data_IF_898036477266
#
_entry.id   IF_898036477266
#
_cell.length_a   1.000
_cell.length_b   1.000
_cell.length_c   1.000
_cell.angle_alpha   90.00
_cell.angle_beta   90.00
_cell.angle_gamma   90.00
#
_symmetry.space_group_name_H-M   'P 1'
#
loop_
_entity.id
_entity.type
_entity.pdbx_description
1 polymer ?
#
# COMPACT_ATOMS: atom_id res chain seq x y z
N UNK A 1 3.19 -7.92 -0.68
CA UNK A 1 2.91 -9.43 0.06
C UNK A 1 4.06 -9.79 0.23
N UNK A 2 4.84 -9.19 -0.56
CA UNK A 2 6.90 -9.58 -1.05
C UNK A 2 6.70 -11.29 -0.99
N UNK A 3 6.25 -11.68 -1.88
CA UNK A 3 6.14 -12.81 -2.15
C UNK A 3 7.62 -13.35 -3.28
N UNK A 4 8.39 -12.36 -3.56
CA UNK A 4 9.49 -12.55 -3.85
C UNK A 4 10.36 -11.16 -3.31
N UNK A 5 11.49 -10.95 -2.89
CA UNK A 5 12.45 -10.08 -2.30
C UNK A 5 12.57 -9.33 -3.74
N UNK A 6 12.69 -7.87 -3.43
CA UNK A 6 13.47 -7.02 -4.43
C UNK A 6 14.41 -7.13 -4.93
N UNK A 7 15.62 -7.47 -4.40
CA UNK A 7 16.80 -8.41 -4.89
C UNK A 7 16.61 -9.83 -5.88
N UNK A 8 16.06 -10.22 -5.30
CA UNK A 8 15.57 -11.63 -6.50
C UNK A 8 15.10 -10.79 -7.74
N UNK A 9 14.32 -9.87 -7.87
CA UNK A 9 13.84 -9.60 -8.97
C UNK A 9 14.55 -8.36 -9.90
N UNK A 10 15.53 -7.58 -9.08
CA UNK A 10 16.50 -6.96 -9.28
C UNK A 10 17.88 -7.69 -10.08
N UNK A 11 18.07 -8.82 -9.62
CA UNK A 11 18.79 -10.10 -9.65
C UNK A 11 18.76 -10.79 -11.34
N UNK A 12 17.48 -11.08 -11.21
CA UNK A 12 16.51 -11.51 -12.39
C UNK A 12 17.28 -10.81 -14.06
N UNK A 13 16.61 -9.20 -13.45
CA UNK A 13 16.72 -8.32 -14.50
C UNK A 13 18.27 -7.88 -14.81
N UNK A 14 19.27 -8.04 -14.31
CA UNK A 14 20.32 -8.04 -14.11
C UNK A 14 21.22 -9.28 -14.90
N UNK A 15 20.58 -10.37 -14.90
CA UNK A 15 21.04 -11.28 -15.36
C UNK A 15 20.89 -12.12 -17.04
N UNK A 16 19.55 -10.70 -17.53
CA UNK A 16 19.45 -10.79 -18.65
C UNK A 16 19.57 -9.43 -19.81
N UNK A 17 20.12 -8.33 -18.75
CA UNK A 17 20.41 -6.95 -19.45
C UNK A 17 21.27 -5.85 -18.56
N UNK A 18 22.26 -5.34 -19.59
CA UNK A 18 22.89 -4.34 -18.87
C UNK A 18 22.32 -3.63 -17.93
N UNK A 19 23.18 -2.99 -16.95
CA UNK A 19 22.64 -1.86 -15.95
C UNK A 19 21.93 -0.72 -16.10
N UNK A 20 22.37 0.19 -17.15
CA UNK A 20 22.21 1.10 -17.94
C UNK A 20 20.91 0.34 -18.40
N UNK A 21 20.25 -0.38 -18.87
CA UNK A 21 18.99 -0.64 -19.71
C UNK A 21 17.89 -0.74 -18.59
N UNK A 22 18.24 -1.33 -17.19
CA UNK A 22 17.34 -1.42 -16.31
C UNK A 22 17.10 -0.78 -14.90
N UNK A 23 18.33 0.27 -15.22
CA UNK A 23 18.56 1.01 -14.30
C UNK A 23 17.60 1.51 -13.42
N UNK A 24 15.99 2.30 -14.10
CA UNK A 24 15.24 2.40 -14.16
C UNK A 24 14.16 1.83 -13.42
N UNK A 25 14.25 0.57 -14.27
CA UNK A 25 13.40 -0.70 -13.23
C UNK A 25 13.99 -1.48 -12.01
N UNK A 26 14.75 -1.01 -11.62
CA UNK A 26 15.18 -1.34 -10.81
C UNK A 26 15.27 -0.45 -9.60
N UNK A 27 15.25 1.03 -10.04
CA UNK A 27 14.75 1.98 -9.12
C UNK A 27 13.07 2.28 -8.36
N UNK A 28 12.45 1.73 -9.51
CA UNK A 28 11.28 1.57 -9.29
C UNK A 28 10.72 0.50 -7.92
N UNK A 29 11.66 -0.91 -8.25
CA UNK A 29 11.60 -2.08 -7.34
C UNK A 29 12.03 -1.36 -6.31
N UNK A 30 13.07 -0.76 -5.89
CA UNK A 30 13.30 -0.42 -4.67
C UNK A 30 12.88 0.80 -3.82
N UNK A 31 12.13 1.52 -4.22
CA UNK A 31 10.59 2.34 -4.10
C UNK A 31 9.98 1.62 -3.01
N UNK A 32 9.24 0.16 -3.37
CA UNK A 32 8.83 -0.14 -1.87
C UNK A 32 9.61 -0.31 -0.62
N UNK A 33 10.56 -0.17 -0.67
CA UNK A 33 11.93 0.07 0.52
C UNK A 33 12.02 0.63 1.13
N UNK A 34 12.11 1.91 0.42
CA UNK A 34 12.28 3.55 0.64
C UNK A 34 11.11 3.78 1.44
N UNK A 35 9.60 3.65 0.61
CA UNK A 35 8.54 3.98 1.56
C UNK A 35 8.09 3.49 2.91
N UNK A 36 8.39 2.03 2.75
CA UNK A 36 8.50 1.25 4.33
C UNK A 36 9.79 1.77 5.43
N UNK A 37 10.58 1.74 4.78
CA UNK A 37 11.63 2.21 5.56
C UNK A 37 11.53 3.81 6.30
N UNK A 38 10.96 4.68 5.06
CA UNK A 38 10.69 6.10 5.38
C UNK A 38 9.53 6.23 6.26
N UNK A 39 8.76 5.04 6.50
CA UNK A 39 7.30 5.33 7.49
C UNK A 39 7.46 4.83 8.58
N UNK A 40 8.04 3.62 8.58
CA UNK A 40 8.70 2.95 9.67
C UNK A 40 9.82 4.06 10.96
N UNK A 41 10.56 4.80 9.72
CA UNK A 41 11.56 5.91 10.83
C UNK A 41 10.19 6.91 11.23
N UNK A 42 9.26 7.47 10.74
CA UNK A 42 8.44 8.58 11.27
C UNK A 42 7.25 8.18 11.28
N UNK A 43 6.58 7.18 12.00
CA UNK A 43 5.60 6.21 12.42
C UNK A 43 4.13 7.38 12.85
N UNK A 44 5.06 8.79 13.03
CA UNK A 44 3.75 9.61 13.06
C UNK A 44 2.68 10.38 12.24
N UNK A 45 3.45 9.91 11.15
CA UNK A 45 2.81 10.12 9.62
C UNK A 45 1.46 9.22 9.50
N UNK A 46 1.57 7.92 10.02
CA UNK A 46 0.33 7.04 10.19
C UNK A 46 -0.26 7.32 10.83
N UNK A 47 -0.03 7.83 12.41
CA UNK A 47 -1.11 7.92 13.47
C UNK A 47 -1.78 8.52 12.91
N UNK A 48 -1.29 10.05 12.50
CA UNK A 48 -1.52 11.31 12.21
C UNK A 48 -3.10 10.54 10.62
N UNK A 49 -2.76 10.08 10.10
CA UNK A 49 -3.44 9.49 8.87
C UNK A 49 -4.69 9.01 9.50
N UNK A 50 -4.38 8.01 10.59
CA UNK A 50 -5.66 7.46 11.20
C UNK A 50 -6.59 8.12 11.88
N UNK A 51 -5.67 9.41 12.73
CA UNK A 51 -6.90 10.38 13.64
C UNK A 51 -7.37 11.01 12.54
N UNK A 52 -7.13 11.58 11.18
CA UNK A 52 -7.60 12.63 10.21
C UNK A 52 -9.05 11.91 9.78
N UNK A 53 -8.28 10.22 9.14
CA UNK A 53 -9.56 9.93 8.96
C UNK A 53 -10.86 9.17 10.25
N UNK A 54 -10.84 9.44 11.21
CA UNK A 54 -12.00 9.70 12.31
C UNK A 54 -12.33 10.95 12.33
N UNK A 55 -11.82 12.24 11.64
CA UNK A 55 -12.50 13.66 12.08
C UNK A 55 -13.00 13.89 10.69
N UNK A 56 -12.58 13.18 9.42
CA UNK A 56 -13.10 13.27 8.09
C UNK A 56 -14.63 13.23 8.11
N UNK A 57 -15.90 13.97 7.94
CA UNK A 57 -16.92 13.43 7.40
C UNK A 57 -16.95 13.02 6.10
N UNK A 58 -18.09 11.93 6.13
CA UNK A 58 -18.17 11.78 4.79
C UNK A 58 -19.37 12.28 3.68
N UNK A 59 -18.95 13.07 3.37
CA UNK A 59 -19.95 13.94 1.89
C UNK A 59 -20.73 13.25 0.93
N UNK A 60 -21.28 13.93 0.75
CA UNK A 60 -22.58 13.57 -0.85
C UNK A 60 -21.49 13.29 -1.89
N UNK A 61 -20.72 13.83 -2.35
CA UNK A 61 -19.69 13.67 -3.17
C UNK A 61 -18.55 12.56 -2.99
N UNK A 62 -18.35 12.62 -2.14
CA UNK A 62 -17.42 11.32 -1.70
C UNK A 62 -18.46 10.19 -1.95
N UNK A 63 -19.35 10.04 -1.58
CA UNK A 63 -20.42 8.68 -1.99
C UNK A 63 -20.56 8.73 -3.61
N UNK A 64 -20.53 9.86 -4.10
CA UNK A 64 -20.78 9.73 -5.54
C UNK A 64 -19.39 9.33 -5.97
N UNK A 65 -17.95 9.36 -5.66
CA UNK A 65 -17.04 9.39 -5.74
C UNK A 65 -16.72 7.80 -5.85
N UNK A 66 -17.05 7.04 -4.76
CA UNK A 66 -16.56 5.82 -4.33
C UNK A 66 -17.51 4.52 -4.97
N UNK A 67 -18.84 5.26 -5.71
CA UNK A 67 -19.76 4.77 -6.34
C UNK A 67 -19.30 4.67 -8.15
N UNK A 68 -18.36 5.94 -8.77
CA UNK A 68 -18.34 6.16 -9.74
C UNK A 68 -19.23 6.60 -10.63
N UNK A 69 -20.60 7.54 -9.51
CA UNK A 69 -21.09 8.44 -10.08
C UNK A 69 -20.96 10.19 -9.84
N UNK A 70 -19.41 10.04 -10.61
CA UNK A 70 -19.23 11.80 -10.77
C UNK A 70 -19.79 11.97 -12.19
N UNK A 71 -19.13 13.57 -12.60
CA UNK A 71 -19.18 14.05 -14.17
C UNK A 71 -17.88 13.83 -14.51
N UNK A 72 -17.10 12.70 -14.51
CA UNK A 72 -15.44 12.60 -14.83
C UNK A 72 -15.54 11.17 -15.26
N UNK A 73 -16.04 11.06 -16.67
CA UNK A 73 -16.13 9.40 -17.23
C UNK A 73 -15.13 8.65 -17.01
N UNK A 74 -13.88 9.21 -16.87
CA UNK A 74 -12.29 8.23 -17.13
C UNK A 74 -12.61 7.68 -15.15
N UNK A 75 -12.53 8.72 -14.56
CA UNK A 75 -12.75 8.11 -13.03
C UNK A 75 -14.03 7.23 -12.58
N UNK A 76 -14.91 7.39 -13.50
CA UNK A 76 -15.86 6.46 -12.86
C UNK A 76 -15.43 5.49 -13.84
N UNK A 77 -15.32 4.93 -15.12
CA UNK A 77 -14.24 3.69 -15.22
C UNK A 77 -13.70 3.45 -14.44
N UNK A 78 -12.77 3.83 -13.82
CA UNK A 78 -11.65 3.08 -12.54
C UNK A 78 -12.17 2.96 -11.91
N UNK A 79 -13.17 3.61 -11.17
CA UNK A 79 -13.78 3.09 -9.74
C UNK A 79 -14.51 1.63 -10.63
N UNK A 80 -14.83 1.56 -11.30
CA UNK A 80 -15.85 0.35 -11.55
C UNK A 80 -14.48 -0.81 -11.93
N UNK A 81 -13.04 -0.65 -12.87
CA UNK A 81 -12.24 -1.22 -12.66
C UNK A 81 -11.53 -1.79 -11.37
N UNK A 82 -11.09 -0.67 -10.63
CA UNK A 82 -10.75 -1.44 -9.32
C UNK A 82 -11.78 -2.48 -8.52
N UNK A 83 -13.22 -2.17 -8.51
CA UNK A 83 -14.19 -2.90 -7.97
C UNK A 83 -14.25 -4.00 -8.40
N UNK A 84 -14.12 -3.93 -9.83
CA UNK A 84 -14.23 -5.53 -10.46
C UNK A 84 -12.87 -6.51 -10.29
N UNK A 85 -11.40 -6.09 -10.43
CA UNK A 85 -11.04 -6.52 -10.36
C UNK A 85 -9.40 -6.13 -9.53
N UNK A 86 -9.97 -5.19 -8.27
CA UNK A 86 -9.14 -5.17 -6.97
C UNK A 86 -7.79 -4.53 -7.33
N UNK A 87 -7.81 -3.56 -9.03
CA UNK A 87 -6.20 -3.89 -9.19
C UNK A 87 -6.77 -2.30 -10.32
N UNK A 88 -5.31 -1.45 -10.28
CA UNK A 88 -5.61 -0.20 -11.28
C UNK A 88 -3.94 -0.14 -11.89
N UNK A 89 -3.41 0.02 -12.86
CA UNK A 89 -2.25 0.45 -13.34
C UNK A 89 -1.74 1.49 -13.26
N UNK A 90 -0.64 1.45 -12.21
CA UNK A 90 0.08 2.23 -12.07
C UNK A 90 -0.39 4.31 -12.13
N UNK A 91 -0.01 4.16 -13.29
CA UNK A 91 -0.37 5.56 -14.02
C UNK A 91 -1.84 6.16 -13.38
N UNK A 92 -2.79 5.00 -13.64
CA UNK A 92 -4.24 5.33 -13.37
C UNK A 92 -3.84 5.38 -11.98
N UNK A 93 -3.33 5.03 -11.16
CA UNK A 93 -3.47 5.00 -9.51
C UNK A 93 -3.48 6.72 -9.47
N UNK A 94 -2.48 7.21 -10.05
CA UNK A 94 -1.77 8.76 -10.09
C UNK A 94 -2.73 9.54 -10.34
N UNK A 95 -3.26 9.44 -11.84
CA UNK A 95 -4.34 10.06 -12.32
C UNK A 95 -5.68 10.29 -11.14
N UNK A 96 -6.26 8.73 -11.01
CA UNK A 96 -7.08 8.94 -10.01
C UNK A 96 -6.96 9.64 -8.85
N UNK A 97 -6.15 9.73 -8.02
CA UNK A 97 -5.50 10.55 -6.93
C UNK A 97 -5.56 11.67 -6.82
N UNK A 98 -4.88 12.61 -8.02
CA UNK A 98 -4.84 13.97 -8.42
C UNK A 98 -6.65 14.01 -8.99
N UNK A 99 -7.17 13.63 -9.57
CA UNK A 99 -8.67 13.99 -9.74
C UNK A 99 -9.36 14.17 -8.32
N UNK A 100 -8.96 12.95 -7.39
CA UNK A 100 -10.17 12.95 -6.34
C UNK A 100 -9.88 14.14 -5.81
N UNK A 101 -8.44 14.64 -5.44
CA UNK A 101 -8.27 15.42 -4.76
C UNK A 101 -8.17 17.01 -5.24
N UNK A 102 -7.95 16.73 -6.59
CA UNK A 102 -7.73 18.57 -6.76
C UNK A 102 -8.91 18.49 -7.88
N UNK A 103 -9.42 17.89 -8.54
CA UNK A 103 -10.89 18.07 -9.15
C UNK A 103 -11.99 17.89 -8.23
N UNK A 104 -12.14 16.74 -7.87
CA UNK A 104 -13.27 16.43 -6.85
C UNK A 104 -13.18 17.26 -5.35
N UNK A 105 -12.32 18.13 -5.15
CA UNK A 105 -11.86 18.43 -3.93
C UNK A 105 -11.97 17.66 -2.90
N UNK A 106 -11.73 15.92 -3.00
CA UNK A 106 -11.98 15.45 -1.74
C UNK A 106 -10.76 15.17 -1.14
N UNK A 107 -10.97 14.69 0.15
CA UNK A 107 -9.72 14.57 1.33
C UNK A 107 -8.76 13.34 0.67
N UNK A 108 -7.60 13.76 0.92
CA UNK A 108 -6.61 12.87 -0.12
C UNK A 108 -6.44 11.28 0.92
N UNK A 109 -7.22 11.50 2.78
CA UNK A 109 -6.84 10.44 3.46
C UNK A 109 -8.63 9.27 2.87
N UNK A 110 -8.73 9.93 2.52
CA UNK A 110 -10.54 8.97 1.92
C UNK A 110 -9.99 8.34 0.96
N UNK A 111 -9.57 8.81 -0.02
CA UNK A 111 -8.61 8.50 -1.19
C UNK A 111 -7.96 6.96 -1.11
N UNK A 112 -6.83 7.60 0.03
CA UNK A 112 -5.92 6.39 0.27
C UNK A 112 -6.98 5.38 1.30
N UNK A 113 -7.85 5.72 2.24
CA UNK A 113 -8.66 4.61 2.80
C UNK A 113 -9.10 3.79 1.57
N UNK A 114 -9.66 4.84 0.51
CA UNK A 114 -10.50 3.88 -0.26
C UNK A 114 -9.84 2.96 -0.91
N UNK A 115 -8.58 3.19 -1.45
CA UNK A 115 -7.66 2.28 -2.43
C UNK A 115 -7.11 1.01 -1.54
N UNK A 116 -6.48 1.32 0.21
CA UNK A 116 -6.50 0.14 0.68
C UNK A 116 -7.76 -0.82 1.21
N UNK A 117 -8.68 -0.01 1.03
CA UNK A 117 -10.03 -1.27 0.73
C UNK A 117 -10.25 -2.19 -0.35
N UNK A 118 -9.75 -1.60 -1.34
CA UNK A 118 -10.55 -2.15 -2.25
C UNK A 118 -8.98 -2.87 -3.13
N UNK A 119 -7.45 -2.39 -3.21
CA UNK A 119 -6.83 -2.91 -3.70
C UNK A 119 -5.57 -4.10 -3.12
N UNK A 120 -5.67 -4.86 -4.00
CA UNK A 120 -4.99 -6.09 -3.59
C UNK A 120 -3.96 -5.99 -3.19
N UNK A 121 -3.16 -5.52 -3.77
CA UNK A 121 -1.79 -5.14 -3.33
C UNK A 121 -1.29 -3.56 -2.50
N UNK A 122 -2.66 -3.51 -1.77
CA UNK A 122 -2.57 -2.39 -0.75
C UNK A 122 -1.38 -2.48 -0.15
N UNK A 123 -0.39 -1.46 0.03
CA UNK A 123 0.51 -1.43 1.52
C UNK A 123 0.48 -0.09 1.97
N UNK A 124 0.01 -0.30 3.24
CA UNK A 124 0.03 1.12 4.33
C UNK A 124 0.58 1.72 4.11
N UNK A 125 2.26 1.81 3.62
CA UNK A 125 3.43 2.54 3.83
C UNK A 125 3.14 3.58 2.43
N UNK A 126 3.19 2.31 1.39
CA UNK A 126 3.66 2.81 -0.14
C UNK A 126 2.01 3.31 -0.54
N UNK A 127 0.95 3.09 -0.40
CA UNK A 127 -0.58 3.93 -0.61
C UNK A 127 -0.43 5.29 0.35
N UNK A 128 -0.42 5.55 1.30
CA UNK A 128 -0.11 6.78 2.44
C UNK A 128 0.78 7.56 1.70
N UNK A 129 1.74 7.49 1.44
CA UNK A 129 2.63 8.22 0.68
C UNK A 129 3.04 8.26 -0.36
N UNK A 130 2.35 7.32 -1.03
CA UNK A 130 1.91 8.04 -2.61
C UNK A 130 0.64 8.96 -2.61
N UNK A 131 -0.31 8.79 -1.81
CA UNK A 131 -1.12 9.63 -1.89
C UNK A 131 -0.90 10.99 -1.39
N UNK A 132 0.19 11.40 -0.48
CA UNK A 132 0.55 12.56 0.26
C UNK A 132 1.82 13.19 -0.86
N UNK A 133 2.13 12.22 -1.69
CA UNK A 133 3.32 12.75 -2.81
C UNK A 133 2.45 13.38 -3.91
N UNK A 134 1.23 13.01 -4.15
CA UNK A 134 0.12 13.38 -5.34
C UNK A 134 -0.09 14.39 -4.79
N UNK A 135 -0.33 14.63 -3.47
CA UNK A 135 -1.23 15.92 -2.86
C UNK A 135 -0.05 16.78 -2.82
N UNK A 136 1.32 17.16 -2.68
CA UNK A 136 2.60 17.88 -2.51
C UNK A 136 2.81 17.45 -1.42
N UNK A 137 2.33 17.19 -0.44
CA UNK A 137 2.92 17.14 1.05
C UNK A 137 3.85 16.34 1.44
N UNK A 138 4.09 15.42 0.72
CA UNK A 138 5.42 14.07 1.02
C UNK A 138 6.55 14.97 0.12
N UNK A 139 6.44 15.47 -0.71
CA UNK A 139 7.96 16.63 -1.28
C UNK A 139 6.67 18.45 -0.98
N UNK A 140 7.15 18.92 0.04
CA UNK A 140 6.45 20.25 -0.25
C UNK A 140 6.63 20.83 -1.65
N UNK A 141 5.19 21.71 -2.03
CA UNK A 141 4.79 22.37 -2.94
C UNK A 141 4.95 21.67 -4.44
N UNK A 142 5.38 20.27 -4.16
CA UNK A 142 5.84 19.37 -5.51
C UNK A 142 4.71 18.40 -5.57
N UNK A 143 3.31 18.56 -6.20
CA UNK A 143 2.31 18.18 -6.44
C UNK A 143 2.16 17.13 -7.62
N UNK A 144 1.35 16.00 -7.91
CA UNK A 144 1.54 15.33 -9.42
C UNK A 144 -0.27 15.87 -9.80
N UNK A 145 -0.14 16.60 -11.23
CA UNK A 145 -1.44 16.81 -11.69
C UNK A 145 -1.52 15.82 -12.89
N UNK A 146 -3.07 15.41 -13.04
CA UNK A 146 -3.48 14.59 -14.08
C UNK A 146 -3.65 15.50 -14.89
N UNK A 147 -3.49 15.29 -16.47
CA UNK A 147 -3.78 16.19 -17.24
C UNK A 147 -3.93 15.40 -18.40
N UNK A 148 -5.58 16.13 -19.57
CA UNK A 148 -6.28 15.69 -20.88
C UNK A 148 -4.93 14.92 -21.06
N UNK A 149 -4.01 15.76 -21.92
CA UNK A 149 -3.34 14.95 -23.03
C UNK A 149 -2.96 13.91 -22.70
N UNK A 150 -2.48 13.86 -21.55
CA UNK A 150 -1.61 12.84 -21.08
C UNK A 150 -2.57 11.38 -20.88
N UNK A 151 -3.70 11.38 -20.23
CA UNK A 151 -4.69 10.67 -19.93
C UNK A 151 -5.40 10.05 -21.81
N UNK A 152 -5.46 11.07 -22.41
CA UNK A 152 -5.89 10.85 -23.84
C UNK A 152 -4.80 10.25 -24.73
N UNK A 153 -3.56 10.39 -24.28
CA UNK A 153 -2.46 9.85 -24.82
C UNK A 153 -2.31 8.14 -24.50
N UNK A 154 -2.21 7.95 -23.42
CA UNK A 154 -2.15 6.28 -23.02
C UNK A 154 -3.36 6.17 -22.46
N UNK A 155 -5.06 6.09 -23.24
CA UNK A 155 -6.29 5.92 -23.02
C UNK A 155 -6.77 5.80 -24.62
N UNK A 156 -5.88 5.64 -25.66
CA UNK A 156 -6.04 5.49 -27.09
C UNK A 156 -6.82 6.82 -27.23
N UNK A 157 -7.04 7.96 -26.75
CA UNK A 157 -8.14 8.61 -26.93
C UNK A 157 -9.30 8.59 -26.57
N UNK A 158 -9.34 7.45 -25.68
CA UNK A 158 -10.95 6.94 -25.22
C UNK A 158 -11.87 8.39 -24.09
N UNK A 159 -11.26 8.63 -23.58
CA UNK A 159 -11.85 10.25 -22.60
C UNK A 159 -11.62 11.33 -23.61
N UNK A 160 -12.48 12.06 -23.92
CA UNK A 160 -12.41 13.47 -24.80
C UNK A 160 -13.22 14.35 -23.60
N UNK A 161 -12.38 15.88 -23.68
CA UNK A 161 -13.26 16.88 -22.95
C UNK A 161 -13.25 16.90 -21.50
N UNK A 162 -12.50 16.05 -20.96
CA UNK A 162 -12.30 15.80 -19.81
C UNK A 162 -12.18 17.41 -18.83
N UNK A 163 -13.23 17.89 -17.94
CA UNK A 163 -12.76 18.93 -17.03
C UNK A 163 -11.97 18.59 -15.69
N UNK A 164 -11.05 18.23 -16.13
CA UNK A 164 -10.20 18.67 -14.79
C UNK A 164 -9.59 19.70 -14.52
N UNK A 165 -9.11 20.25 -13.25
CA UNK A 165 -8.08 21.27 -12.51
C UNK A 165 -6.78 20.87 -12.74
N UNK A 166 -6.58 21.36 -13.80
CA UNK A 166 -5.10 21.03 -14.39
C UNK A 166 -3.86 21.89 -13.92
N UNK A 167 -4.24 22.98 -13.39
CA UNK A 167 -3.57 24.16 -12.29
C UNK A 167 -3.72 24.23 -11.02
N UNK A 168 -4.10 22.81 -9.96
CA UNK A 168 -4.33 23.40 -8.42
C UNK A 168 -3.38 23.38 -7.59
N UNK A 169 -3.80 24.63 -6.69
CA UNK A 169 -2.43 24.62 -5.79
C UNK A 169 -2.18 23.24 -5.00
N UNK A 170 -0.91 22.70 -4.63
CA UNK A 170 -0.44 21.67 -3.54
C UNK A 170 -1.64 21.92 -2.18
N UNK A 171 -1.46 20.54 -1.82
CA UNK A 171 -2.28 20.81 -0.89
C UNK A 171 -1.39 21.21 0.52
N UNK A 172 -1.75 21.95 1.77
CA UNK A 172 -1.05 22.51 2.31
C UNK A 172 -0.90 22.00 3.73
N UNK A 173 -0.03 21.13 4.50
CA UNK A 173 0.06 20.52 5.90
C UNK A 173 1.36 20.89 6.26
N UNK A 174 0.74 21.70 7.42
CA UNK A 174 1.87 22.54 7.94
C UNK A 174 2.76 21.36 9.38
N UNK A 175 2.21 20.01 9.15
CA UNK A 175 2.93 19.24 10.24
C UNK A 175 4.18 18.83 9.78
N UNK A 176 5.49 18.46 10.54
CA UNK A 176 7.23 18.06 10.54
C UNK A 176 6.84 16.73 10.99
N UNK A 177 7.53 15.79 10.59
CA UNK A 177 7.97 14.63 10.94
C UNK A 177 9.47 14.27 11.39
N UNK A 178 9.94 14.40 12.60
CA UNK A 178 10.82 13.94 13.06
C UNK A 178 11.07 12.74 12.67
N UNK A 179 12.25 12.17 12.55
CA UNK A 179 12.97 10.66 12.57
C UNK A 179 12.88 10.07 14.25
N UNK A 180 12.59 9.03 14.25
CA UNK A 180 12.13 8.04 15.09
C UNK A 180 13.00 7.16 14.85
N UNK A 181 14.28 6.64 15.55
CA UNK A 181 15.41 5.94 15.56
C UNK A 181 14.36 4.79 16.08
N UNK A 182 14.85 3.57 15.16
CA UNK A 182 14.14 1.98 15.70
C UNK A 182 15.23 1.53 16.44
N UNK A 183 14.91 1.04 17.50
CA UNK A 183 15.75 0.56 18.69
C UNK A 183 16.06 -1.07 18.01
N UNK A 184 17.03 -1.23 17.64
CA UNK A 184 17.36 -2.98 17.25
C UNK A 184 17.78 -3.48 18.63
N UNK A 185 16.72 -4.50 18.54
CA UNK A 185 17.18 -5.53 19.85
C UNK A 185 18.39 -6.13 20.14
N UNK A 186 19.29 -6.01 21.15
CA UNK A 186 20.74 -6.92 21.22
C UNK A 186 20.42 -8.09 21.24
N UNK A 187 19.31 -8.90 21.12
CA UNK A 187 18.88 -9.91 21.79
C UNK A 187 20.11 -11.36 20.75
N UNK A 188 20.86 -11.58 20.91
CA UNK A 188 21.90 -12.59 20.51
C UNK A 188 21.51 -13.77 21.09
N UNK A 189 20.24 -14.16 21.51
CA UNK A 189 19.56 -15.29 21.31
C UNK A 189 18.51 -16.12 20.36
N UNK A 190 18.50 -17.02 19.56
CA UNK A 190 17.99 -17.39 18.49
C UNK A 190 16.70 -17.47 19.08
N UNK A 191 15.65 -16.82 18.83
CA UNK A 191 13.88 -17.63 19.52
C UNK A 191 13.65 -18.80 19.01
N UNK A 192 13.32 -19.75 20.02
CA UNK A 192 12.39 -21.24 19.30
C UNK A 192 11.20 -20.66 18.50
N UNK A 193 10.41 -19.53 18.16
CA UNK A 193 9.25 -19.50 17.74
C UNK A 193 10.01 -18.05 16.56
N UNK A 194 9.44 -17.81 15.51
CA UNK A 194 9.94 -17.24 14.39
C UNK A 194 8.03 -16.65 13.71
N UNK A 195 7.89 -15.12 13.76
CA UNK A 195 7.27 -14.91 13.25
C UNK A 195 6.77 -14.36 12.00
N UNK A 196 6.13 -14.38 11.09
CA UNK A 196 5.87 -14.00 9.73
C UNK A 196 4.55 -12.81 9.44
N UNK A 197 4.34 -11.74 9.50
CA UNK A 197 3.17 -10.87 9.13
C UNK A 197 3.04 -10.84 7.53
N UNK A 198 1.53 -11.08 7.17
CA UNK A 198 0.96 -10.93 6.02
C UNK A 198 1.63 -10.02 4.29
N UNK A 199 2.41 -9.31 5.53
CA UNK A 199 3.30 -8.51 4.32
C UNK A 199 4.74 -8.76 3.79
N UNK A 200 5.11 -10.00 4.75
CA UNK A 200 6.02 -10.54 4.74
C UNK A 200 5.96 -12.14 3.99
N UNK A 201 5.68 -12.51 3.13
CA UNK A 201 5.64 -13.94 2.73
C UNK A 201 7.29 -14.70 2.01
N UNK A 202 8.12 -13.92 1.64
CA UNK A 202 9.27 -14.42 1.32
C UNK A 202 9.92 -15.75 2.33
N UNK A 203 9.29 -16.29 2.98
CA UNK A 203 9.94 -17.47 3.57
C UNK A 203 11.67 -17.47 3.67
N UNK A 204 11.97 -17.24 2.57
CA UNK A 204 13.48 -17.41 2.24
C UNK A 204 14.34 -16.65 2.48
N UNK A 205 13.85 -15.64 3.34
CA UNK A 205 14.61 -14.90 3.66
C UNK A 205 15.33 -14.93 5.25
N UNK A 206 14.88 -15.76 5.97
CA UNK A 206 15.07 -16.71 7.19
C UNK A 206 15.12 -18.24 7.42
N UNK A 207 16.07 -17.95 8.49
CA UNK A 207 16.55 -19.78 8.70
C UNK A 207 15.31 -20.23 9.24
N UNK A 208 14.23 -20.43 8.63
CA UNK A 208 12.75 -20.91 9.44
C UNK A 208 13.49 -22.43 9.86
N UNK A 209 14.64 -23.04 9.50
CA UNK A 209 14.07 -24.67 10.18
C UNK A 209 15.08 -24.65 11.67
N UNK A 210 15.50 -23.26 12.05
CA UNK A 210 16.65 -22.82 13.41
C UNK A 210 15.59 -22.87 13.78
N UNK A 211 13.93 -22.57 13.89
CA UNK A 211 13.03 -22.46 14.61
C UNK A 211 12.06 -23.41 15.03
N UNK A 212 11.71 -23.85 16.23
CA UNK A 212 10.53 -25.39 16.83
C UNK A 212 9.29 -24.56 16.07
N UNK A 213 9.04 -23.35 16.36
CA UNK A 213 8.14 -23.17 15.48
C UNK A 213 7.70 -21.98 14.68
N UNK A 214 7.01 -21.61 13.68
CA UNK A 214 7.03 -20.74 12.92
C UNK A 214 5.41 -20.42 12.54
N UNK A 215 5.69 -19.30 12.92
CA UNK A 215 3.67 -18.40 12.47
C UNK A 215 3.47 -17.73 10.97
N UNK A 216 2.44 -17.19 10.75
CA UNK A 216 2.16 -16.79 9.57
C UNK A 216 0.82 -15.94 10.04
N UNK A 217 0.47 -14.68 10.50
CA UNK A 217 0.01 -14.23 11.03
C UNK A 217 -1.17 -13.11 9.73
N UNK A 218 -2.38 -13.03 9.69
CA UNK A 218 -3.47 -12.46 8.69
C UNK A 218 -4.04 -11.96 10.14
N UNK A 219 -3.93 -10.63 10.18
CA UNK A 219 -5.17 -9.67 10.81
C UNK A 219 -6.50 -9.46 10.76
N UNK A 220 -7.26 -9.40 11.55
CA UNK A 220 -8.69 -9.24 11.19
C UNK A 220 -9.07 -7.84 11.30
N UNK A 221 -10.27 -7.44 10.59
CA UNK A 221 -10.48 -6.41 10.56
C UNK A 221 -10.94 -5.60 11.99
N UNK A 222 -10.81 -6.08 13.22
CA UNK A 222 -11.14 -5.67 14.38
C UNK A 222 -9.68 -5.12 15.25
N UNK A 223 -8.45 -5.96 13.99
CA UNK A 223 -7.00 -5.54 14.73
C UNK A 223 -6.45 -4.54 14.11
N UNK A 224 -7.21 -3.76 12.50
CA UNK A 224 -6.48 -2.95 12.03
C UNK A 224 -7.22 -1.70 12.21
N UNK A 225 -6.13 -0.55 12.35
CA UNK A 225 -7.06 0.86 12.32
C UNK A 225 -7.30 1.42 11.06
N UNK A 226 -7.08 0.63 9.97
CA UNK A 226 -7.73 0.80 8.69
C UNK A 226 -8.37 -0.29 8.79
N UNK A 227 -9.40 -0.46 7.84
CA UNK A 227 -10.23 -1.43 7.49
C UNK A 227 -9.98 -1.79 5.88
N UNK A 228 -9.90 -3.20 5.69
CA UNK A 228 -10.06 -3.81 4.23
C UNK A 228 -11.38 -4.46 3.99
N UNK A 229 -11.42 -4.07 2.83
CA UNK A 229 -12.66 -4.97 2.35
C UNK A 229 -12.45 -6.57 2.01
N UNK A 230 -13.56 -7.13 2.13
CA UNK A 230 -13.21 -8.89 2.31
C UNK A 230 -12.87 -9.45 1.18
N UNK A 231 -13.03 -8.82 -0.10
CA UNK A 231 -12.24 -9.09 -1.27
C UNK A 231 -10.89 -9.90 -0.75
N UNK A 232 -9.87 -8.16 -0.35
CA UNK A 232 -8.63 -8.08 -0.58
C UNK A 232 -8.19 -9.27 1.09
N UNK A 233 -9.13 -9.13 2.25
CA UNK A 233 -8.55 -10.30 3.05
C UNK A 233 -8.21 -11.68 2.73
N UNK A 234 -9.65 -11.86 1.76
CA UNK A 234 -9.91 -13.56 1.39
C UNK A 234 -8.79 -13.50 0.69
N UNK A 235 -8.31 -12.82 -0.25
CA UNK A 235 -6.79 -12.70 -1.23
C UNK A 235 -5.93 -12.77 -0.69
N UNK A 236 -5.99 -11.90 0.68
CA UNK A 236 -4.50 -12.05 1.67
C UNK A 236 -4.71 -13.69 2.19
N UNK A 237 -5.72 -14.37 2.26
CA UNK A 237 -5.29 -15.06 3.35
C UNK A 237 -5.17 -16.33 1.89
N UNK A 238 -5.52 -16.22 1.01
CA UNK A 238 -5.39 -17.49 -0.62
C UNK A 238 -3.85 -17.40 -0.50
N UNK A 239 -3.61 -16.15 -0.49
CA UNK A 239 -1.79 -15.54 -1.16
C UNK A 239 -1.16 -16.52 -0.05
N UNK A 240 -0.99 -16.27 1.27
CA UNK A 240 -0.69 -17.09 2.60
C UNK A 240 -0.38 -18.47 2.42
N UNK A 241 -1.96 -19.10 2.33
CA UNK A 241 -1.87 -20.48 2.26
C UNK A 241 -1.38 -21.13 0.55
N UNK A 242 -1.08 -20.37 -0.08
CA UNK A 242 -0.51 -20.89 -1.38
C UNK A 242 0.89 -20.88 -0.84
N UNK A 243 1.63 -19.80 -0.64
CA UNK A 243 2.98 -19.46 0.04
C UNK A 243 3.43 -20.30 0.93
N UNK A 244 2.26 -20.85 2.07
CA UNK A 244 2.84 -22.10 2.50
C UNK A 244 2.70 -23.48 2.35
N UNK A 245 1.95 -23.86 1.62
CA UNK A 245 2.28 -25.19 0.98
C UNK A 245 3.24 -25.01 -0.42
N UNK A 246 3.39 -24.12 -1.06
CA UNK A 246 4.90 -24.07 -1.92
C UNK A 246 6.13 -23.84 -1.61
N UNK A 247 6.33 -23.86 -0.08
CA UNK A 247 7.31 -23.54 0.46
C UNK A 247 8.23 -24.86 1.13
N UNK A 248 6.87 -25.98 1.57
CA UNK A 248 7.53 -27.07 2.55
C UNK A 248 7.65 -27.39 3.94
N UNK A 249 7.54 -25.67 3.75
CA UNK A 249 8.13 -25.60 4.80
C UNK A 249 6.65 -25.64 6.58
N UNK A 250 7.03 -26.04 7.54
CA UNK A 250 6.01 -26.20 8.75
C UNK A 250 5.90 -24.68 9.46
N UNK A 251 4.74 -24.64 8.30
CA UNK A 251 4.47 -22.88 8.85
C UNK A 251 3.00 -22.94 9.17
N UNK A 252 2.40 -22.56 10.44
CA UNK A 252 1.33 -22.35 11.11
C UNK A 252 0.42 -20.61 10.31
N UNK A 253 -0.42 -21.04 9.84
CA UNK A 253 -1.56 -19.69 9.84
C UNK A 253 -2.30 -19.65 10.96
N UNK A 254 -2.11 -18.13 11.52
CA UNK A 254 -3.07 -17.51 12.13
C UNK A 254 -4.19 -16.19 12.03
N UNK A 255 -5.10 -16.38 12.34
CA UNK A 255 -6.21 -15.37 12.23
C UNK A 255 -6.65 -14.91 13.43
N UNK A 256 -6.30 -13.51 13.08
CA UNK A 256 -7.17 -12.66 13.75
C UNK A 256 -6.67 -13.03 15.47
N UNK A 257 -7.67 -12.86 16.82
CA UNK A 257 -7.43 -12.73 17.75
C UNK A 257 -6.58 -13.78 18.14
N UNK A 258 -6.23 -14.96 17.77
CA UNK A 258 -5.49 -15.85 18.27
C UNK A 258 -4.26 -15.53 18.47
N UNK A 259 -3.61 -14.62 17.80
CA UNK A 259 -1.73 -14.04 18.07
C UNK A 259 -1.80 -13.54 19.54
N UNK A 260 -3.01 -12.56 20.11
CA UNK A 260 -2.97 -12.13 21.50
C UNK A 260 -2.83 -13.59 22.62
N UNK A 261 -3.78 -14.71 22.29
CA UNK A 261 -3.48 -15.82 22.85
C UNK A 261 -2.13 -16.43 23.03
N UNK A 262 -1.45 -16.57 21.75
CA UNK A 262 -0.22 -17.28 21.93
C UNK A 262 1.17 -16.19 22.51
N UNK A 263 0.51 -14.53 22.50
CA UNK A 263 1.58 -13.99 23.27
C UNK A 263 1.59 -14.16 24.80
N UNK A 264 0.31 -14.40 25.58
CA UNK A 264 0.10 -14.50 26.78
C UNK A 264 0.74 -15.75 27.19
N UNK A 265 0.60 -16.93 26.58
CA UNK A 265 1.15 -18.41 26.98
C UNK A 265 2.75 -18.26 26.78
N UNK A 266 3.05 -17.11 26.16
CA UNK A 266 5.16 -16.99 26.15
C UNK A 266 5.48 -16.84 27.64
N UNK A 267 4.95 -17.10 29.06
CA UNK A 267 5.52 -16.33 30.11
C UNK A 267 6.15 -18.03 30.98
N UNK A 268 6.19 -19.32 30.08
CA UNK A 268 6.97 -20.11 30.82
C UNK A 268 7.79 -20.84 29.45
#
# INVERSE_FOLDING_TARGET
>A
HRLISEYEVAKKALSKYPYQKVEKFIQEIFWRIYWKGWLELRPKVWTDFVEDLKNIEKSNEYEKAIKGETNIDCFNDWVKELKENNYLHNHTRMWFASIWIFTLKLPWQKGAEFFLRELYDGDAASNTLSWRWVAGIQTKGKNYIAQNWNINKFTNNKYKDLKLNENPEPVIDQREYKISPISIGNNKTISDRLVFFENELDFKVFNVNSHKKVYCILLSNEERQVKLGNKVIEYKKNIIKNQIQNSNLKIELIEGNKFIELSTNVKD
#
